data_IF_481927818976
#
_entry.id   IF_481927818976
#
_cell.length_a   1.000
_cell.length_b   1.000
_cell.length_c   1.000
_cell.angle_alpha   90.00
_cell.angle_beta   90.00
_cell.angle_gamma   90.00
#
_symmetry.space_group_name_H-M   'P 1'
#
loop_
_entity.id
_entity.type
_entity.pdbx_description
1 polymer ?
#
# COMPACT_ATOMS: atom_id res chain seq x y z
N UNK A 1 -16.27 25.06 21.75
CA UNK A 1 -14.96 25.35 21.23
C UNK A 1 -14.18 24.17 21.17
N UNK A 2 -14.85 23.25 20.32
CA UNK A 2 -13.40 21.77 19.97
C UNK A 2 -12.31 22.22 18.73
N UNK A 3 -11.57 22.76 19.64
CA UNK A 3 -9.60 22.54 18.66
C UNK A 3 -9.82 21.01 18.35
N UNK A 4 -10.34 20.81 17.07
CA UNK A 4 -9.83 19.76 16.09
C UNK A 4 -8.25 19.52 15.78
N UNK A 5 -8.29 18.53 16.95
CA UNK A 5 -6.58 18.22 16.67
C UNK A 5 -6.15 17.28 15.60
N UNK A 6 -5.12 18.17 14.69
CA UNK A 6 -4.03 17.52 14.27
C UNK A 6 -4.55 16.28 13.33
N UNK A 7 -5.78 16.29 12.86
CA UNK A 7 -6.16 14.91 12.03
C UNK A 7 -5.10 14.80 10.71
N UNK A 8 -3.78 14.35 10.39
CA UNK A 8 -3.61 13.96 9.23
C UNK A 8 -4.72 13.34 8.57
N UNK A 9 -5.04 14.12 7.53
CA UNK A 9 -6.15 14.13 6.13
C UNK A 9 -5.39 12.69 5.71
N UNK A 10 -6.37 11.94 5.93
CA UNK A 10 -6.28 10.45 5.13
C UNK A 10 -6.35 10.81 3.83
N UNK A 11 -5.41 11.20 2.95
CA UNK A 11 -5.28 11.41 1.78
C UNK A 11 -5.46 10.15 0.93
N UNK A 12 -6.58 9.20 1.41
CA UNK A 12 -7.02 7.79 0.46
C UNK A 12 -5.99 8.15 -1.32
N UNK A 13 -4.94 7.49 -1.80
CA UNK A 13 -4.03 7.43 -2.66
C UNK A 13 -5.03 6.95 -3.60
N UNK A 14 -6.40 7.35 -4.07
CA UNK A 14 -7.50 6.78 -4.88
C UNK A 14 -6.52 6.88 -6.06
N UNK A 15 -6.86 6.22 -6.96
CA UNK A 15 -6.37 6.04 -8.42
C UNK A 15 -6.36 7.41 -9.38
N UNK A 16 -7.63 7.90 -8.86
CA UNK A 16 -8.24 9.03 -9.57
C UNK A 16 -7.44 10.29 -9.28
N UNK A 17 -6.72 10.29 -7.68
CA UNK A 17 -6.06 11.29 -7.20
C UNK A 17 -4.58 11.72 -8.63
N UNK A 18 -3.83 10.12 -8.62
CA UNK A 18 -2.71 10.22 -9.12
C UNK A 18 -2.79 10.16 -10.35
N UNK A 19 -3.87 10.31 -11.19
CA UNK A 19 -4.30 10.63 -12.97
C UNK A 19 -4.52 11.68 -12.80
N UNK A 20 -5.51 12.39 -11.83
CA UNK A 20 -5.15 13.58 -12.12
C UNK A 20 -4.03 14.84 -11.87
N UNK A 21 -3.41 14.44 -10.79
CA UNK A 21 -2.07 14.82 -10.38
C UNK A 21 -0.93 14.82 -11.46
N UNK A 22 -1.15 13.37 -12.24
CA UNK A 22 -0.07 13.25 -13.37
C UNK A 22 -0.09 14.13 -14.59
N UNK A 23 -1.69 14.45 -14.74
CA UNK A 23 -1.97 15.46 -15.89
C UNK A 23 -1.54 16.83 -15.35
N UNK A 24 -1.85 17.55 -14.14
CA UNK A 24 -1.32 18.96 -14.16
C UNK A 24 0.45 19.16 -13.61
N UNK A 25 0.89 17.91 -13.85
CA UNK A 25 2.24 17.90 -13.36
C UNK A 25 2.82 17.89 -14.71
N UNK A 26 2.56 17.05 -15.83
CA UNK A 26 3.04 16.86 -17.34
C UNK A 26 2.11 18.71 -18.26
N UNK A 27 1.07 19.22 -17.80
CA UNK A 27 0.87 20.51 -18.44
C UNK A 27 2.12 21.37 -17.79
N UNK A 28 2.26 21.63 -16.51
CA UNK A 28 3.34 22.41 -15.38
C UNK A 28 4.54 22.36 -16.08
N UNK A 29 5.02 21.39 -16.38
CA UNK A 29 6.33 21.09 -17.31
C UNK A 29 6.54 21.54 -18.33
N UNK A 30 5.45 21.18 -19.29
CA UNK A 30 5.56 21.82 -20.37
C UNK A 30 5.35 23.77 -20.50
N UNK A 31 4.77 24.16 -19.75
CA UNK A 31 4.51 25.54 -19.25
C UNK A 31 5.85 26.19 -19.41
N UNK A 32 6.17 25.09 -18.18
CA UNK A 32 8.18 25.75 -17.72
C UNK A 32 9.25 25.77 -18.52
N UNK A 33 9.24 24.32 -18.49
CA UNK A 33 10.34 24.07 -19.68
C UNK A 33 10.27 24.15 -21.40
N UNK A 34 9.05 24.48 -21.77
CA UNK A 34 8.51 24.40 -23.24
C UNK A 34 8.67 23.59 -23.75
N UNK A 35 8.73 21.90 -23.19
CA UNK A 35 9.00 20.46 -23.41
C UNK A 35 7.64 19.41 -23.24
N UNK A 36 7.98 19.03 -23.70
CA UNK A 36 6.15 17.88 -23.58
C UNK A 36 7.09 16.85 -22.78
N UNK A 37 7.05 16.24 -20.95
CA UNK A 37 7.02 15.22 -20.89
C UNK A 37 7.27 13.86 -21.67
N UNK A 38 8.02 12.81 -21.46
CA UNK A 38 8.11 11.67 -22.47
C UNK A 38 6.50 11.24 -22.23
N UNK A 39 5.98 10.14 -22.74
CA UNK A 39 4.74 9.65 -22.64
C UNK A 39 4.98 8.65 -21.93
N UNK A 40 4.30 8.63 -20.31
CA UNK A 40 4.17 8.38 -19.54
C UNK A 40 3.05 7.13 -19.85
N UNK A 41 3.54 5.94 -19.30
CA UNK A 41 2.80 4.49 -19.44
C UNK A 41 2.79 4.23 -18.43
N UNK A 42 1.90 3.09 -18.33
CA UNK A 42 1.81 2.07 -16.85
C UNK A 42 0.49 1.98 -16.09
N UNK A 43 0.11 1.91 -14.41
CA UNK A 43 -0.30 2.25 -14.33
C UNK A 43 -0.58 3.80 -13.31
N UNK A 44 -1.37 4.31 -12.77
CA UNK A 44 -1.92 5.45 -12.37
C UNK A 44 -0.90 6.08 -11.30
N UNK A 45 -0.82 5.21 -10.57
CA UNK A 45 0.52 5.35 -9.31
C UNK A 45 2.29 5.24 -10.34
N UNK A 46 2.30 4.74 -11.24
CA UNK A 46 3.53 4.33 -11.99
C UNK A 46 3.91 5.81 -12.94
N UNK A 47 3.15 5.80 -13.92
CA UNK A 47 2.64 7.88 -14.15
C UNK A 47 2.97 8.45 -13.49
N UNK A 48 2.09 8.86 -12.19
CA UNK A 48 2.80 9.96 -11.33
C UNK A 48 3.93 9.94 -10.62
N UNK A 49 4.59 8.96 -10.20
CA UNK A 49 6.10 8.65 -9.95
C UNK A 49 6.60 8.85 -10.88
N UNK A 50 6.57 8.41 -12.57
CA UNK A 50 7.53 8.83 -13.19
C UNK A 50 7.59 10.42 -13.34
N UNK A 51 6.23 10.97 -13.34
CA UNK A 51 6.20 13.13 -13.48
C UNK A 51 7.08 13.21 -12.25
N UNK A 52 6.67 12.70 -10.95
CA UNK A 52 7.36 13.39 -9.66
C UNK A 52 8.81 13.29 -10.36
N UNK A 53 9.78 12.32 -10.45
CA UNK A 53 11.27 12.23 -11.09
C UNK A 53 11.69 13.13 -11.66
N UNK A 54 10.55 13.57 -13.26
CA UNK A 54 10.98 14.59 -13.65
C UNK A 54 11.05 16.29 -12.60
N UNK A 55 10.01 16.11 -11.85
CA UNK A 55 9.83 17.61 -11.13
C UNK A 55 11.29 17.46 -9.97
N UNK A 56 11.34 15.82 -9.39
CA UNK A 56 12.51 16.70 -8.58
C UNK A 56 14.13 16.23 -9.18
N UNK A 57 14.14 15.99 -10.53
CA UNK A 57 15.62 16.48 -11.26
C UNK A 57 15.57 17.99 -11.89
N UNK A 58 14.36 18.49 -12.17
CA UNK A 58 14.28 20.14 -12.31
C UNK A 58 14.55 20.55 -11.09
N UNK A 59 14.15 20.34 -9.94
CA UNK A 59 14.27 21.33 -8.81
C UNK A 59 15.63 21.07 -7.83
N UNK A 60 16.44 20.26 -8.34
CA UNK A 60 18.22 19.88 -8.15
C UNK A 60 18.87 20.99 -9.24
N UNK A 61 18.12 20.97 -10.42
CA UNK A 61 18.84 21.72 -11.75
C UNK A 61 18.37 23.09 -11.14
N UNK A 62 17.87 23.80 -10.28
CA UNK A 62 17.60 25.32 -10.29
C UNK A 62 16.09 26.04 -10.21
N UNK A 63 15.36 25.02 -11.42
CA UNK A 63 13.93 25.38 -11.68
C UNK A 63 12.89 25.57 -10.88
N UNK A 64 13.39 24.89 -9.43
CA UNK A 64 12.31 24.63 -8.45
C UNK A 64 11.15 25.75 -8.34
N UNK A 65 11.22 26.99 -8.18
CA UNK A 65 10.55 27.94 -7.73
C UNK A 65 9.33 28.46 -8.97
N UNK A 66 9.66 28.39 -10.54
CA UNK A 66 8.79 28.19 -11.37
C UNK A 66 8.01 27.38 -11.32
N UNK A 67 8.56 26.28 -11.03
CA UNK A 67 7.60 24.78 -11.19
C UNK A 67 6.54 24.97 -10.37
N UNK A 68 7.23 25.10 -8.78
CA UNK A 68 5.94 25.33 -7.64
C UNK A 68 5.16 26.06 -8.12
N UNK A 69 5.47 27.58 -8.17
CA UNK A 69 4.59 28.54 -8.26
C UNK A 69 3.60 28.22 -9.53
N UNK A 70 3.52 27.48 -10.33
CA UNK A 70 2.77 26.90 -11.39
C UNK A 70 2.13 25.26 -11.14
N UNK A 71 2.33 25.09 -10.64
CA UNK A 71 1.83 23.93 -9.71
C UNK A 71 0.63 24.28 -8.54
N UNK A 72 1.11 25.39 -8.05
CA UNK A 72 0.37 26.13 -6.93
C UNK A 72 -0.94 26.63 -7.83
N UNK A 73 -0.69 27.39 -8.76
CA UNK A 73 -1.79 27.73 -9.71
C UNK A 73 -2.77 26.43 -10.62
N UNK A 74 -1.69 25.87 -11.03
CA UNK A 74 -2.57 24.42 -11.85
C UNK A 74 -3.28 24.25 -10.43
N UNK A 75 -3.48 23.88 -9.31
CA UNK A 75 -3.87 22.62 -8.64
C UNK A 75 -4.49 23.12 -7.42
N UNK A 76 -5.11 25.12 -7.70
CA UNK A 76 -5.73 25.69 -6.43
C UNK A 76 -7.13 25.45 -6.11
N UNK A 77 -8.05 24.88 -7.36
CA UNK A 77 -9.18 24.40 -6.88
C UNK A 77 -9.26 23.07 -5.84
N UNK A 78 -8.35 21.91 -6.54
CA UNK A 78 -8.47 20.67 -6.00
C UNK A 78 -6.96 20.42 -4.73
N UNK A 79 -7.90 20.50 -3.50
CA UNK A 79 -6.62 20.46 -2.47
C UNK A 79 -6.53 19.30 -2.10
N UNK A 80 -7.35 18.11 -2.93
CA UNK A 80 -6.46 16.60 -2.34
C UNK A 80 -5.10 16.41 -3.38
N UNK A 81 -5.14 16.86 -4.65
CA UNK A 81 -4.50 16.98 -5.69
C UNK A 81 -2.98 17.63 -5.39
N UNK A 82 -3.22 19.00 -5.24
CA UNK A 82 -2.71 19.67 -4.35
C UNK A 82 -1.83 19.01 -3.02
N UNK A 83 -2.45 18.86 -2.10
CA UNK A 83 -1.72 17.94 -1.02
C UNK A 83 -0.78 16.69 -1.08
N UNK A 84 -1.44 15.57 -2.17
CA UNK A 84 -0.91 14.66 -2.73
C UNK A 84 0.41 14.81 -3.44
N UNK A 85 0.46 16.15 -4.59
CA UNK A 85 1.70 16.45 -5.09
C UNK A 85 2.93 17.06 -4.06
N UNK A 86 1.93 18.01 -3.15
CA UNK A 86 3.36 18.75 -2.10
C UNK A 86 3.73 17.38 -1.02
N UNK A 87 3.12 16.53 -0.67
CA UNK A 87 3.89 15.87 0.10
C UNK A 87 4.85 15.05 -0.70
N UNK A 88 4.21 14.41 -1.70
CA UNK A 88 4.89 13.47 -2.40
C UNK A 88 6.58 14.63 -2.73
N UNK A 89 6.62 15.60 -3.17
CA UNK A 89 7.87 16.07 -3.57
C UNK A 89 8.43 16.48 -2.06
N UNK A 90 7.65 16.34 -1.09
CA UNK A 90 8.46 16.79 -0.01
C UNK A 90 9.34 15.60 0.70
N UNK A 91 8.44 14.57 0.15
CA UNK A 91 9.43 12.99 0.59
C UNK A 91 9.52 12.18 -1.04
N UNK A 92 10.27 12.74 -1.64
CA UNK A 92 9.91 11.65 -3.27
C UNK A 92 10.37 10.28 -2.80
N UNK A 93 11.33 10.20 -2.01
CA UNK A 93 11.56 8.22 -1.92
C UNK A 93 10.48 7.94 -0.95
N UNK A 94 9.52 8.19 -0.65
CA UNK A 94 8.75 7.54 0.12
C UNK A 94 7.30 7.67 -0.65
N UNK A 95 7.36 8.58 -1.18
CA UNK A 95 6.56 8.17 -2.51
C UNK A 95 6.23 7.35 -3.55
N UNK A 96 7.70 6.86 -3.76
CA UNK A 96 8.10 5.33 -4.61
C UNK A 96 8.02 4.04 -3.37
N UNK A 97 7.11 4.32 -2.13
CA UNK A 97 7.55 2.73 -1.80
C UNK A 97 6.53 2.14 -2.38
N UNK A 98 6.86 0.80 -2.33
CA UNK A 98 5.67 -0.11 -2.46
C UNK A 98 4.43 0.01 -1.63
N UNK A 99 3.30 0.32 -1.49
CA UNK A 99 2.30 -0.19 -0.61
C UNK A 99 1.34 -1.35 -1.01
N UNK A 100 0.52 -1.85 -0.59
CA UNK A 100 -0.24 -3.20 -0.66
C UNK A 100 -1.23 -2.86 -1.49
N UNK A 101 -1.89 -1.92 -1.74
CA UNK A 101 -2.42 -1.29 -2.49
C UNK A 101 -2.43 -1.87 -3.59
N UNK A 102 -1.12 -2.01 -3.94
CA UNK A 102 -0.58 -1.96 -5.64
C UNK A 102 -0.26 -3.53 -5.66
N UNK A 103 -0.83 -4.37 -4.62
CA UNK A 103 -0.90 -5.41 -5.08
C UNK A 103 -1.80 -6.11 -5.57
N UNK A 104 -2.18 -6.38 -6.49
CA UNK A 104 -2.94 -7.57 -6.83
C UNK A 104 -3.99 -8.64 -5.79
N UNK A 105 -5.02 -8.71 -5.15
CA UNK A 105 -5.02 -9.54 -4.37
C UNK A 105 -4.77 -10.91 -4.74
N UNK A 106 -4.99 -11.38 -6.07
CA UNK A 106 -4.62 -12.91 -6.35
C UNK A 106 -3.11 -13.01 -6.01
N UNK A 107 -2.27 -12.06 -6.41
CA UNK A 107 -0.91 -12.44 -5.90
C UNK A 107 -0.90 -12.24 -3.88
N UNK A 108 -1.55 -11.66 -3.50
CA UNK A 108 -0.90 -11.64 -1.97
C UNK A 108 -1.60 -12.91 -1.75
N UNK A 109 -3.09 -13.28 -2.06
CA UNK A 109 -3.42 -14.42 -1.45
C UNK A 109 -3.01 -15.66 -2.24
N UNK A 110 -2.48 -15.71 -2.96
CA UNK A 110 -1.31 -16.60 -3.44
C UNK A 110 -0.09 -16.78 -2.74
N UNK A 111 0.18 -16.09 -2.20
CA UNK A 111 1.70 -15.71 -1.09
C UNK A 111 1.11 -16.24 0.38
N UNK A 112 -0.19 -16.14 0.35
CA UNK A 112 -0.49 -16.40 2.06
C UNK A 112 -1.22 -18.10 1.71
N UNK A 113 -1.68 -18.56 0.66
CA UNK A 113 -1.02 -19.68 0.33
C UNK A 113 -0.28 -21.02 0.29
N UNK A 114 0.68 -20.18 -0.48
CA UNK A 114 2.03 -20.70 -0.28
C UNK A 114 2.95 -20.33 1.03
N UNK A 115 2.89 -19.65 1.83
CA UNK A 115 3.40 -19.66 3.15
C UNK A 115 2.43 -20.36 3.88
N UNK A 116 1.46 -20.22 4.22
CA UNK A 116 0.28 -21.61 5.08
C UNK A 116 0.41 -23.07 4.66
N UNK A 117 0.87 -23.47 3.59
CA UNK A 117 1.27 -24.58 3.05
C UNK A 117 2.74 -25.28 3.73
N UNK A 118 3.34 -23.48 3.24
CA UNK A 118 4.92 -24.41 4.06
C UNK A 118 5.56 -24.50 5.34
N UNK A 119 4.61 -23.81 6.00
CA UNK A 119 4.42 -23.82 7.63
C UNK A 119 3.74 -25.10 7.99
N UNK A 120 2.95 -25.37 7.39
CA UNK A 120 1.81 -26.46 8.23
C UNK A 120 2.29 -27.75 8.20
N UNK A 121 1.82 -27.89 9.46
CA UNK A 121 2.20 -29.40 9.94
C UNK A 121 1.45 -30.67 9.45
N UNK A 122 1.77 -31.96 10.07
CA UNK A 122 0.43 -33.09 10.53
C UNK A 122 0.03 -32.67 11.20
N UNK A 123 0.35 -32.19 12.19
CA UNK A 123 -1.04 -31.18 13.22
C UNK A 123 -1.20 -29.77 12.96
N UNK A 124 -2.01 -29.29 13.40
CA UNK A 124 -2.59 -28.06 13.28
C UNK A 124 -1.62 -27.00 14.05
N UNK A 125 -1.41 -26.25 13.50
CA UNK A 125 -0.01 -25.03 14.14
C UNK A 125 -0.11 -23.64 14.18
N UNK A 126 -0.24 -23.04 15.83
CA UNK A 126 -0.06 -21.77 15.53
C UNK A 126 0.98 -20.68 15.40
N UNK A 127 0.74 -19.65 14.37
CA UNK A 127 2.07 -18.77 13.96
C UNK A 127 1.54 -17.81 14.38
N UNK A 128 2.56 -16.51 14.90
CA UNK A 128 2.43 -15.34 14.85
C UNK A 128 1.71 -14.63 13.63
N UNK A 129 1.41 -13.56 13.79
CA UNK A 129 0.34 -13.18 12.53
C UNK A 129 1.60 -12.13 12.02
N UNK A 130 2.49 -11.18 13.12
CA UNK A 130 3.23 -10.41 12.59
C UNK A 130 4.64 -11.21 11.85
N UNK A 131 5.46 -12.61 12.32
CA UNK A 131 6.17 -13.20 11.40
C UNK A 131 5.42 -13.90 10.09
N UNK A 132 3.98 -14.35 10.10
CA UNK A 132 3.45 -14.81 9.00
C UNK A 132 3.60 -14.19 8.09
N UNK A 133 2.51 -13.14 8.71
CA UNK A 133 2.70 -11.71 7.10
C UNK A 133 4.24 -10.94 6.71
N UNK A 134 5.15 -11.45 7.78
CA UNK A 134 6.54 -10.08 6.83
C UNK A 134 6.58 -11.61 6.23
N UNK A 135 6.78 -13.40 6.41
CA UNK A 135 7.17 -14.11 5.03
C UNK A 135 6.53 -13.91 3.86
N UNK A 136 4.82 -13.72 4.15
CA UNK A 136 3.97 -13.90 2.95
C UNK A 136 4.60 -11.99 2.29
N UNK A 137 4.42 -11.11 2.81
CA UNK A 137 5.54 -9.91 1.88
C UNK A 137 6.38 -9.67 1.28
N UNK A 138 7.54 -10.92 2.35
CA UNK A 138 8.74 -10.96 1.54
C UNK A 138 8.48 -12.06 -0.25
N UNK A 139 7.41 -12.68 -0.18
CA UNK A 139 7.17 -13.38 -1.23
C UNK A 139 6.42 -12.33 -2.38
N UNK A 140 5.70 -11.35 -1.89
CA UNK A 140 4.92 -10.34 -2.56
C UNK A 140 5.64 -9.50 -3.47
N UNK A 141 6.84 -9.37 -2.86
CA UNK A 141 7.79 -8.76 -3.31
C UNK A 141 8.79 -8.93 -4.18
N UNK A 142 9.37 -9.98 -3.68
CA UNK A 142 9.62 -10.51 -4.94
C UNK A 142 8.76 -11.38 -6.18
N UNK A 143 7.47 -11.53 -5.68
CA UNK A 143 6.74 -11.82 -7.08
C UNK A 143 6.67 -10.66 -7.68
N UNK A 144 6.34 -9.74 -7.34
CA UNK A 144 6.19 -8.05 -8.05
C UNK A 144 7.34 -7.32 -8.50
N UNK A 145 8.49 -7.69 -8.37
CA UNK A 145 9.88 -7.06 -8.65
C UNK A 145 10.55 -6.01 -7.21
N UNK A 146 9.86 -5.93 -6.74
CA UNK A 146 10.24 -4.65 -5.92
C UNK A 146 11.38 -5.06 -5.11
N UNK A 147 12.26 -3.55 -4.73
CA UNK A 147 13.52 -3.71 -4.22
C UNK A 147 13.44 -3.25 -2.72
N UNK A 148 12.28 -2.28 -2.50
CA UNK A 148 11.65 -2.43 -1.37
C UNK A 148 10.62 -3.14 -0.48
N UNK A 149 10.84 -2.75 0.70
CA UNK A 149 9.12 -3.69 1.13
C UNK A 149 8.16 -2.31 1.66
N UNK A 150 7.08 -2.81 2.16
CA UNK A 150 6.11 -1.96 2.62
C UNK A 150 6.35 -2.79 4.33
N UNK A 151 5.93 -1.96 5.22
CA UNK A 151 6.47 -2.56 6.50
C UNK A 151 5.00 -3.20 6.96
N UNK A 152 5.47 -4.72 8.06
CA UNK A 152 4.29 -5.39 8.70
C UNK A 152 4.22 -5.08 9.72
N UNK A 153 3.10 -4.02 10.48
CA UNK A 153 3.27 -3.55 11.22
C UNK A 153 1.54 -2.61 11.95
N UNK A 154 1.89 -2.01 12.72
CA UNK A 154 0.34 -0.44 12.88
C UNK A 154 0.23 0.30 12.12
N UNK A 155 0.10 0.00 10.69
CA UNK A 155 -0.18 0.84 9.64
C UNK A 155 -1.09 0.80 8.60
N UNK A 156 -0.93 1.83 7.41
CA UNK A 156 -1.99 1.59 6.86
C UNK A 156 -2.54 0.60 6.14
N UNK A 157 -1.15 -0.40 5.96
CA UNK A 157 -1.61 -1.10 5.19
C UNK A 157 -2.62 -2.55 5.72
N UNK A 158 -2.16 -2.50 7.03
CA UNK A 158 -2.55 -3.79 7.82
C UNK A 158 -4.28 -3.74 7.81
N UNK A 159 -5.31 -3.39 7.59
CA UNK A 159 -6.29 -3.39 7.47
C UNK A 159 -6.88 -3.99 5.75
N UNK A 160 -5.76 -3.60 4.96
CA UNK A 160 -5.90 -4.48 3.56
C UNK A 160 -5.38 -5.76 3.42
N UNK A 161 -4.40 -6.05 4.46
CA UNK A 161 -3.64 -7.09 5.00
C UNK A 161 -4.82 -8.53 5.54
N UNK A 162 -5.58 -8.06 6.70
CA UNK A 162 -6.46 -8.42 7.16
C UNK A 162 -7.84 -8.92 6.57
N UNK A 163 -8.12 -7.99 5.36
CA UNK A 163 -9.03 -8.23 4.21
C UNK A 163 -8.62 -9.65 3.57
N UNK A 164 -7.66 -9.46 3.06
CA UNK A 164 -7.08 -10.92 2.42
C UNK A 164 -7.00 -11.93 2.62
N UNK A 165 -6.69 -11.82 4.36
CA UNK A 165 -6.27 -12.76 5.13
C UNK A 165 -8.16 -13.50 5.49
N UNK A 166 -8.77 -12.88 5.64
CA UNK A 166 -10.48 -13.21 5.85
C UNK A 166 -11.01 -14.01 4.84
N UNK A 167 -10.33 -13.37 3.86
CA UNK A 167 -10.62 -14.39 2.59
C UNK A 167 -10.17 -15.59 2.09
N UNK A 168 -9.02 -15.68 2.25
CA UNK A 168 -8.00 -16.85 2.05
C UNK A 168 -8.68 -18.01 3.60
N UNK A 169 -8.75 -17.27 4.43
CA UNK A 169 -9.48 -18.09 5.34
C UNK A 169 -11.08 -18.60 5.03
N UNK A 170 -11.80 -17.92 4.36
CA UNK A 170 -13.22 -17.86 3.90
C UNK A 170 -12.98 -19.16 2.97
N UNK A 171 -12.14 -18.91 1.66
CA UNK A 171 -11.66 -20.35 0.59
C UNK A 171 -11.14 -21.18 1.30
N UNK A 172 -10.35 -21.78 2.61
CA UNK A 172 -9.68 -22.58 3.44
C UNK A 172 -10.99 -23.34 4.49
N UNK A 173 -12.23 -23.02 4.11
CA UNK A 173 -13.24 -23.20 5.02
C UNK A 173 -14.10 -24.67 4.02
N UNK A 174 -13.80 -26.02 4.61
CA UNK A 174 -14.45 -27.03 3.92
C UNK A 174 -15.44 -27.41 5.78
N UNK A 175 -16.26 -28.23 5.41
CA UNK A 175 -17.33 -28.60 6.02
C UNK A 175 -16.81 -29.34 7.34
N UNK A 176 -15.59 -29.69 8.01
CA UNK A 176 -15.30 -30.00 9.38
C UNK A 176 -14.43 -29.46 9.43
N UNK A 177 -13.80 -28.13 9.33
CA UNK A 177 -12.51 -27.40 9.23
C UNK A 177 -12.06 -26.15 8.71
N UNK A 178 -10.75 -25.59 8.94
CA UNK A 178 -10.59 -23.96 8.56
C UNK A 178 -8.85 -24.46 8.62
N UNK A 179 -8.98 -24.31 7.10
CA UNK A 179 -7.24 -24.77 6.88
C UNK A 179 -6.54 -23.14 7.37
N UNK A 180 -6.74 -22.00 7.57
CA UNK A 180 -6.07 -20.95 7.60
C UNK A 180 -6.88 -20.17 8.41
N UNK A 181 -7.06 -20.15 10.03
CA UNK A 181 -7.70 -19.46 10.51
C UNK A 181 -7.20 -18.47 11.39
N UNK A 182 -7.72 -17.21 11.33
CA UNK A 182 -7.03 -15.99 11.93
C UNK A 182 -7.44 -15.93 13.76
N UNK A 183 -7.06 -15.57 14.76
CA UNK A 183 -7.62 -15.59 15.95
C UNK A 183 -6.90 -14.56 16.72
N UNK A 184 -7.18 -14.39 18.14
CA UNK A 184 -6.11 -13.80 18.99
C UNK A 184 -5.02 -14.83 19.56
N UNK A 185 -3.92 -13.97 19.93
CA UNK A 185 -2.77 -14.74 20.04
C UNK A 185 -3.29 -15.34 21.44
N UNK A 186 -4.42 -14.96 22.33
CA UNK A 186 -4.26 -15.57 23.53
C UNK A 186 -5.27 -16.88 23.10
N UNK A 187 -5.48 -17.16 21.70
CA UNK A 187 -6.88 -18.26 21.81
C UNK A 187 -8.39 -17.76 22.45
N UNK A 188 -8.41 -16.51 22.73
CA UNK A 188 -9.82 -16.43 23.31
C UNK A 188 -10.53 -15.41 22.89
N UNK A 189 -11.72 -15.14 22.36
CA UNK A 189 -12.65 -14.66 22.06
C UNK A 189 -12.73 -14.42 20.54
N UNK A 190 -13.55 -13.28 20.15
CA UNK A 190 -13.74 -12.93 18.70
C UNK A 190 -12.47 -12.35 18.40
N UNK A 191 -11.98 -11.97 17.11
CA UNK A 191 -11.50 -11.20 16.52
C UNK A 191 -11.67 -9.88 16.47
N UNK A 192 -11.44 -8.88 16.55
CA UNK A 192 -11.97 -7.86 16.60
C UNK A 192 -11.77 -7.32 15.14
N UNK A 193 -13.26 -7.00 14.47
CA UNK A 193 -13.62 -6.51 13.27
C UNK A 193 -12.46 -5.83 12.67
N UNK A 194 -12.08 -4.28 12.97
CA UNK A 194 -10.84 -4.39 12.52
C UNK A 194 -9.90 -4.17 13.53
N UNK A 195 -8.62 -4.69 13.44
CA UNK A 195 -7.71 -4.71 14.89
C UNK A 195 -6.53 -4.03 14.00
N UNK A 196 -6.13 -3.62 14.96
CA UNK A 196 -4.65 -2.17 14.74
C UNK A 196 -3.42 -2.92 14.83
N UNK A 197 -3.05 -3.99 14.94
CA UNK A 197 -1.96 -4.75 15.08
C UNK A 197 -2.04 -6.10 14.98
N UNK A 198 -0.79 -6.12 14.62
CA UNK A 198 -0.79 -7.80 14.14
C UNK A 198 -0.35 -8.33 14.95
N UNK A 199 0.52 -8.13 16.09
CA UNK A 199 1.34 -8.69 17.07
C UNK A 199 0.20 -8.82 18.33
N UNK A 200 -0.72 -8.33 18.09
CA UNK A 200 -2.48 -9.11 18.78
C UNK A 200 -2.94 -10.63 18.68
N UNK A 201 -2.44 -10.56 17.68
CA UNK A 201 -3.02 -11.37 16.42
C UNK A 201 -2.23 -12.59 15.98
N UNK A 202 -2.77 -14.06 15.78
CA UNK A 202 -1.99 -15.19 15.22
C UNK A 202 -2.83 -15.72 14.43
N UNK A 203 -2.25 -16.37 13.21
CA UNK A 203 -2.97 -18.09 12.19
C UNK A 203 -3.03 -18.68 12.94
N UNK A 204 -4.06 -19.78 12.71
CA UNK A 204 -4.10 -21.38 13.10
C UNK A 204 -3.78 -22.05 11.88
N UNK A 205 -2.87 -22.78 11.23
CA UNK A 205 -2.99 -23.90 9.87
C UNK A 205 -2.98 -24.95 10.51
N UNK A 206 -3.42 -25.44 9.08
CA UNK A 206 -4.31 -27.15 9.58
C UNK A 206 -4.19 -27.45 8.23
N UNK A 207 -2.97 -28.84 7.96
CA UNK A 207 -3.07 -29.06 6.69
C UNK A 207 -3.81 -29.88 5.80
N UNK A 208 -4.73 -30.79 7.14
CA UNK A 208 -5.96 -31.15 6.36
C UNK A 208 -6.67 -30.38 5.45
N UNK A 209 -6.79 -28.95 5.53
CA UNK A 209 -7.84 -28.22 4.91
C UNK A 209 -6.98 -27.17 4.36
N UNK A 210 -5.91 -27.46 3.88
CA UNK A 210 -4.99 -26.34 3.20
C UNK A 210 -4.92 -26.92 1.48
#
# INVERSE_FOLDING_TARGET
>A
MDEFDGGRRFVDGCVRAYGAATKHMMKVWEEVTGEPMDKLTGHPKDRFQRALEYFVRAMESGDAAALRAKLDEATGDDGIVKSLIEESLASPEEALLPDADDVPPYVFKKAMWDEALHRAGEEPVDVYLDDFLRAVVSRVISEMGWTRRFNVGENRHLPRMIQWLREVEDESKGDGGVGLHLMNRASVGRVASYPTSPYTLKVRLDANWL
#
